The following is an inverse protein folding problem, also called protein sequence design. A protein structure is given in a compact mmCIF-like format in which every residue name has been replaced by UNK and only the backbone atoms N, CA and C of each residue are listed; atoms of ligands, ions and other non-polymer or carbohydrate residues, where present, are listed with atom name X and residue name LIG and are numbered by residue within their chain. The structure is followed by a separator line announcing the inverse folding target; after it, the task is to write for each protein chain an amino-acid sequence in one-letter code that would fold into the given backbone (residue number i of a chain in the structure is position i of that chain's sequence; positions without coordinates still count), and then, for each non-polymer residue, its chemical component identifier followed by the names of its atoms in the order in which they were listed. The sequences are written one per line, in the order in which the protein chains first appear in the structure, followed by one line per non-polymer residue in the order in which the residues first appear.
data_IF_638923519411
#
_entry.id   IF_638923519411
#
_cell.length_a   1.000
_cell.length_b   1.000
_cell.length_c   1.000
_cell.angle_alpha   90.00
_cell.angle_beta   90.00
_cell.angle_gamma   90.00
#
_symmetry.space_group_name_H-M   'P 1'
#
loop_
_entity.id
_entity.type
_entity.pdbx_description
1 polymer ?
#
# COMPACT_ATOMS: atom_id res chain seq x y z
N UNK A 1 -7.15 25.93 -6.39
CA UNK A 1 -6.89 25.04 -7.65
C UNK A 1 -5.46 23.83 -7.44
N UNK A 2 -4.19 24.67 -7.59
CA UNK A 2 -3.18 23.17 -7.26
C UNK A 2 -3.05 22.86 -5.75
N UNK A 3 -3.37 23.40 -4.79
CA UNK A 3 -3.76 22.93 -3.73
C UNK A 3 -4.96 21.71 -3.58
N UNK A 4 -5.54 21.97 -4.10
CA UNK A 4 -7.02 21.06 -4.18
C UNK A 4 -6.60 19.82 -4.91
N UNK A 5 -6.04 20.21 -6.49
CA UNK A 5 -5.26 18.81 -7.13
C UNK A 5 -4.32 18.10 -6.15
N UNK A 6 -3.57 18.84 -4.96
CA UNK A 6 -2.95 17.94 -4.35
C UNK A 6 -3.16 17.36 -3.33
N UNK A 7 -4.08 17.72 -2.50
CA UNK A 7 -4.81 17.34 -1.28
C UNK A 7 -5.97 15.87 -1.96
N UNK A 8 -6.37 16.22 -3.14
CA UNK A 8 -7.37 15.19 -3.74
C UNK A 8 -6.33 14.36 -4.14
N UNK A 9 -5.25 14.16 -4.98
CA UNK A 9 -4.17 12.85 -4.69
C UNK A 9 -3.94 12.45 -3.56
N UNK A 10 -3.83 13.46 -2.48
CA UNK A 10 -3.59 12.78 -1.01
C UNK A 10 -4.47 11.41 -0.46
N UNK A 11 -5.98 11.84 -1.17
CA UNK A 11 -6.68 10.92 -0.66
C UNK A 11 -7.18 9.93 -1.23
N UNK A 12 -6.20 9.53 -2.04
CA UNK A 12 -6.08 8.91 -3.24
C UNK A 12 -4.51 7.59 -2.69
N UNK A 13 -3.91 7.93 -1.40
CA UNK A 13 -2.08 7.51 -1.39
C UNK A 13 -2.69 6.76 -0.34
N UNK A 14 -2.12 5.01 -1.01
CA UNK A 14 -2.33 4.18 -0.13
C UNK A 14 -0.53 4.03 0.36
N UNK A 15 -0.51 3.55 1.53
CA UNK A 15 0.82 3.55 2.48
C UNK A 15 1.81 2.67 1.19
N UNK A 16 1.69 2.71 0.30
CA UNK A 16 2.76 1.66 -0.37
C UNK A 16 3.69 2.55 -1.67
N UNK A 17 4.87 2.98 -1.84
CA UNK A 17 5.75 3.55 -2.87
C UNK A 17 5.48 2.29 -3.93
N UNK A 18 5.20 2.99 -5.10
CA UNK A 18 5.70 2.04 -6.90
C UNK A 18 6.66 2.55 -6.35
N UNK A 19 7.46 1.64 -6.47
CA UNK A 19 9.28 1.52 -7.00
C UNK A 19 9.04 2.24 -7.92
N UNK A 20 9.19 3.60 -8.12
CA UNK A 20 10.37 4.11 -9.15
C UNK A 20 11.96 3.29 -9.25
N UNK A 21 11.45 2.65 -10.52
CA UNK A 21 13.34 1.94 -10.73
C UNK A 21 13.66 3.26 -11.14
N UNK A 22 14.36 3.62 -10.04
CA UNK A 22 15.06 4.66 -10.78
C UNK A 22 16.43 4.26 -11.52
N UNK A 23 16.04 4.97 -13.13
CA UNK A 23 17.15 4.14 -13.93
C UNK A 23 18.33 4.83 -13.42
N UNK A 24 19.38 4.46 -13.17
CA UNK A 24 20.25 4.46 -12.89
C UNK A 24 21.10 3.87 -14.11
N UNK A 25 21.15 3.84 -15.10
CA UNK A 25 21.91 3.17 -16.40
C UNK A 25 23.46 4.18 -16.56
N UNK A 26 24.76 3.48 -15.99
CA UNK A 26 25.68 3.90 -17.29
C UNK A 26 26.28 2.61 -17.51
N UNK A 27 26.33 2.12 -18.67
CA UNK A 27 26.59 1.25 -19.59
C UNK A 27 27.86 0.85 -19.27
N UNK A 28 28.63 -0.58 -19.34
CA UNK A 28 29.61 -1.03 -20.09
C UNK A 28 29.87 -2.36 -20.45
N UNK A 29 29.19 -2.72 -21.58
CA UNK A 29 29.74 -4.29 -22.14
C UNK A 29 30.30 -3.68 -23.73
N UNK A 30 31.73 -4.18 -24.08
CA UNK A 30 32.14 -3.77 -24.93
C UNK A 30 31.99 -4.24 -25.79
N UNK A 31 31.10 -4.04 -27.51
CA UNK A 31 31.20 -4.96 -28.89
C UNK A 31 32.33 -4.83 -29.20
N UNK A 32 33.07 -6.11 -29.78
CA UNK A 32 33.88 -6.30 -31.30
C UNK A 32 33.23 -7.09 -32.04
N UNK A 33 33.06 -7.08 -33.51
CA UNK A 33 32.50 -7.67 -34.45
C UNK A 33 32.63 -8.42 -35.31
N UNK A 34 31.98 -9.13 -35.83
CA UNK A 34 32.19 -9.41 -37.11
C UNK A 34 33.17 -10.67 -37.73
N UNK A 35 33.41 -12.12 -37.83
CA UNK A 35 33.33 -12.35 -39.56
C UNK A 35 32.48 -13.59 -39.69
N UNK A 36 31.98 -13.75 -41.07
CA UNK A 36 31.15 -15.01 -41.62
C UNK A 36 31.93 -16.12 -41.95
N UNK A 37 31.17 -17.29 -41.24
CA UNK A 37 31.15 -18.34 -43.03
C UNK A 37 30.27 -19.05 -42.70
N UNK A 38 30.12 -20.25 -43.67
CA UNK A 38 29.15 -20.93 -44.03
C UNK A 38 29.29 -22.70 -43.70
N UNK A 39 28.80 -23.59 -43.92
CA UNK A 39 28.45 -24.80 -43.94
C UNK A 39 28.71 -25.47 -42.99
N UNK A 40 28.62 -27.09 -42.88
CA UNK A 40 27.89 -28.01 -43.66
C UNK A 40 27.81 -29.60 -42.54
N UNK A 41 26.69 -29.91 -42.24
CA UNK A 41 26.18 -31.45 -41.72
C UNK A 41 27.57 -32.33 -40.80
N UNK A 42 27.52 -32.34 -39.57
CA UNK A 42 26.69 -33.93 -39.35
C UNK A 42 26.25 -34.64 -38.34
N UNK A 43 25.15 -35.21 -37.89
CA UNK A 43 25.38 -36.63 -37.77
C UNK A 43 25.42 -37.09 -36.59
N UNK A 44 24.64 -37.70 -35.79
CA UNK A 44 25.30 -38.41 -33.98
C UNK A 44 25.75 -39.87 -34.74
N UNK A 45 26.34 -40.33 -33.53
CA UNK A 45 25.22 -41.45 -33.11
C UNK A 45 26.23 -41.71 -31.36
N UNK A 46 25.03 -42.37 -31.20
CA UNK A 46 25.15 -43.37 -29.29
C UNK A 46 26.00 -44.25 -29.15
N UNK A 47 26.40 -44.02 -27.66
CA UNK A 47 26.62 -45.70 -27.19
C UNK A 47 26.87 -45.13 -25.75
N UNK A 48 26.12 -45.81 -24.91
CA UNK A 48 25.68 -46.85 -24.11
C UNK A 48 26.95 -46.53 -22.75
N UNK A 49 26.11 -47.03 -22.06
CA UNK A 49 26.48 -48.23 -20.68
C UNK A 49 27.60 -48.15 -19.38
N UNK A 50 27.91 -48.15 -18.50
CA UNK A 50 27.98 -49.04 -17.41
C UNK A 50 27.74 -49.23 -16.34
N UNK A 51 27.52 -50.13 -15.55
CA UNK A 51 27.07 -49.70 -14.25
C UNK A 51 28.04 -51.01 -13.78
N UNK A 52 28.44 -50.81 -12.12
CA UNK A 52 28.84 -51.73 -11.00
C UNK A 52 29.69 -50.91 -9.97
N UNK A 53 29.33 -51.16 -8.61
CA UNK A 53 29.08 -52.10 -7.42
C UNK A 53 30.44 -52.03 -7.07
N UNK A 54 29.57 -51.75 -5.29
CA UNK A 54 30.48 -52.06 -4.47
C UNK A 54 31.30 -52.84 -3.32
N UNK A 55 31.63 -53.18 -2.47
CA UNK A 55 31.17 -53.31 -1.29
C UNK A 55 32.57 -52.50 -0.28
N UNK A 56 31.55 -52.49 1.11
CA UNK A 56 32.25 -52.60 2.07
C UNK A 56 31.33 -52.34 3.25
N UNK A 57 30.90 -52.70 4.02
CA UNK A 57 30.28 -53.04 5.30
C UNK A 57 30.51 -53.16 6.47
N UNK A 58 30.89 -51.80 7.50
CA UNK A 58 30.76 -52.63 8.66
C UNK A 58 29.79 -51.75 10.07
N UNK A 59 29.63 -52.19 11.01
CA UNK A 59 28.27 -52.46 12.05
C UNK A 59 27.91 -51.40 13.01
N UNK A 60 27.02 -50.72 13.16
CA UNK A 60 26.24 -50.29 14.03
C UNK A 60 26.93 -49.77 15.76
N UNK A 61 26.69 -48.81 15.83
CA UNK A 61 26.44 -48.27 17.61
C UNK A 61 25.36 -47.06 17.07
N UNK A 62 24.30 -47.39 17.96
CA UNK A 62 23.25 -46.39 17.99
C UNK A 62 23.47 -45.74 19.61
N UNK A 63 23.19 -44.40 20.13
CA UNK A 63 22.95 -44.29 21.49
C UNK A 63 21.50 -43.72 21.68
N UNK A 64 20.99 -43.83 22.35
CA UNK A 64 19.60 -43.32 23.19
C UNK A 64 19.27 -41.98 23.47
N UNK A 65 18.35 -41.31 23.15
CA UNK A 65 17.80 -40.23 23.31
C UNK A 65 18.07 -39.89 24.87
N UNK A 66 19.19 -38.86 25.44
CA UNK A 66 18.67 -38.23 26.35
C UNK A 66 17.94 -37.04 26.41
N UNK A 67 16.89 -36.58 27.22
CA UNK A 67 16.32 -35.31 27.27
C UNK A 67 16.89 -34.46 27.52
N UNK A 68 16.91 -33.59 26.18
CA UNK A 68 17.21 -31.76 25.84
C UNK A 68 16.03 -31.48 26.97
N UNK A 69 16.36 -30.71 28.00
CA UNK A 69 16.24 -30.01 28.67
C UNK A 69 16.04 -28.42 27.48
N UNK A 70 14.67 -28.34 27.81
CA UNK A 70 14.60 -27.03 27.08
C UNK A 70 15.10 -25.61 27.94
N UNK A 71 15.77 -24.61 27.18
CA UNK A 71 16.22 -23.70 28.15
C UNK A 71 15.20 -22.98 28.04
N UNK A 72 14.83 -22.28 29.85
CA UNK A 72 13.89 -21.72 30.31
C UNK A 72 13.58 -20.42 29.20
N UNK A 73 12.21 -20.02 28.64
CA UNK A 73 12.55 -18.58 27.87
C UNK A 73 12.60 -17.89 28.60
N UNK A 74 13.60 -17.19 28.78
CA UNK A 74 13.86 -15.85 29.21
C UNK A 74 12.57 -14.70 28.93
N UNK A 75 12.25 -13.87 29.85
CA UNK A 75 11.15 -12.86 29.47
C UNK A 75 12.11 -11.97 28.58
N UNK A 76 10.69 -11.27 26.88
CA UNK A 76 11.38 -10.70 26.36
C UNK A 76 11.86 -9.10 26.79
N UNK A 77 13.09 -9.19 26.30
CA UNK A 77 14.03 -7.61 26.93
C UNK A 77 12.79 -6.57 27.30
N UNK A 78 12.85 -6.21 28.55
CA UNK A 78 11.73 -5.14 28.78
C UNK A 78 12.01 -3.82 27.47
N UNK A 79 11.72 -3.31 27.66
CA UNK A 79 11.55 -2.50 26.14
C UNK A 79 11.87 -1.02 26.96
N UNK A 80 12.76 -0.24 26.68
CA UNK A 80 13.49 1.61 26.84
C UNK A 80 13.54 1.92 25.64
N UNK A 81 13.08 3.19 25.81
CA UNK A 81 13.11 4.04 24.77
C UNK A 81 14.41 4.44 24.43
N UNK A 82 14.52 5.11 23.21
CA UNK A 82 16.25 6.00 23.26
C UNK A 82 15.84 7.15 24.19
N UNK A 83 17.49 7.53 24.83
CA UNK A 83 17.63 8.72 25.50
C UNK A 83 16.66 9.70 25.13
N UNK A 84 16.97 9.91 23.82
CA UNK A 84 16.53 11.35 23.20
C UNK A 84 15.79 10.50 21.49
N UNK A 85 14.81 11.64 21.17
CA UNK A 85 14.06 11.24 20.15
C UNK A 85 15.13 11.53 19.04
N UNK A 86 14.99 10.06 17.88
CA UNK A 86 15.46 10.28 16.91
C UNK A 86 15.40 11.06 15.70
N UNK A 87 16.14 11.72 15.31
CA UNK A 87 15.97 12.72 14.08
C UNK A 87 15.11 11.99 12.86
N UNK A 88 14.70 12.18 11.99
CA UNK A 88 14.01 11.42 11.32
C UNK A 88 14.42 10.75 9.59
N UNK A 89 15.51 11.43 9.82
CA UNK A 89 16.52 10.47 8.93
C UNK A 89 17.23 9.02 9.88
N UNK A 90 16.88 8.86 10.85
CA UNK A 90 17.28 7.76 11.49
C UNK A 90 15.77 7.19 11.89
N UNK A 91 14.84 7.38 11.23
CA UNK A 91 13.48 6.44 11.60
C UNK A 91 13.37 5.20 11.07
N UNK A 92 12.69 4.08 11.57
CA UNK A 92 12.75 3.01 10.71
C UNK A 92 11.66 3.01 9.08
N UNK A 93 12.64 2.93 8.30
CA UNK A 93 11.50 2.86 6.52
C UNK A 93 10.99 2.28 6.38
N UNK A 94 9.80 2.57 5.86
CA UNK A 94 8.28 2.21 5.66
C UNK A 94 8.47 0.61 5.34
N UNK A 95 9.77 0.33 4.13
CA UNK A 95 9.97 -0.85 3.79
C UNK A 95 10.40 -2.04 4.16
N UNK A 96 11.24 -1.57 5.26
CA UNK A 96 11.88 -2.06 6.39
C UNK A 96 11.26 -3.85 6.80
N UNK A 97 10.31 -3.10 7.49
CA UNK A 97 9.18 -3.66 8.05
C UNK A 97 7.60 -3.92 7.91
N UNK A 98 7.27 -4.99 7.79
CA UNK A 98 5.68 -5.65 7.36
C UNK A 98 5.18 -5.78 8.63
N UNK A 99 5.23 -5.90 9.73
CA UNK A 99 4.65 -6.00 11.01
C UNK A 99 4.84 -4.71 12.23
N UNK A 100 3.79 -4.19 12.67
CA UNK A 100 4.05 -3.59 13.75
C UNK A 100 5.12 -3.72 14.91
N UNK A 101 5.77 -3.15 15.28
CA UNK A 101 7.00 -3.03 15.78
C UNK A 101 6.44 -3.08 17.56
N UNK A 102 5.87 -2.88 17.81
CA UNK A 102 5.04 -3.02 19.25
C UNK A 102 3.86 -4.39 19.46
N UNK A 103 3.11 -4.77 18.92
CA UNK A 103 2.38 -5.55 19.05
C UNK A 103 2.95 -7.32 18.51
N UNK A 104 3.89 -7.01 17.26
CA UNK A 104 4.89 -8.08 16.99
C UNK A 104 3.85 -9.01 16.08
N UNK A 105 2.23 -8.81 16.26
CA UNK A 105 1.62 -9.36 15.80
C UNK A 105 0.59 -8.76 14.15
N UNK A 106 0.03 -7.60 14.32
CA UNK A 106 -0.14 -6.94 13.08
C UNK A 106 0.35 -6.80 12.15
N UNK A 107 -0.12 -7.30 10.91
CA UNK A 107 0.51 -6.85 9.54
C UNK A 107 0.22 -5.72 8.93
N UNK A 108 0.95 -5.15 8.50
CA UNK A 108 0.65 -3.75 7.54
C UNK A 108 -0.08 -3.74 6.30
N UNK A 109 -1.12 -3.41 6.40
CA UNK A 109 -2.09 -3.67 4.98
C UNK A 109 -2.11 -2.12 4.36
N UNK A 110 -2.88 -2.06 3.19
CA UNK A 110 -3.91 -1.20 2.50
C UNK A 110 -4.25 -0.08 3.70
N UNK A 111 -4.99 -1.07 4.81
CA UNK A 111 -5.58 -0.36 6.16
C UNK A 111 -5.30 -0.19 6.74
N UNK A 112 -4.71 -1.44 7.05
CA UNK A 112 -4.00 -1.32 8.33
C UNK A 112 -1.84 0.03 8.29
N UNK A 113 -2.51 1.15 8.44
CA UNK A 113 -1.02 1.93 8.34
C UNK A 113 0.07 1.52 8.78
N UNK A 114 1.12 2.02 8.63
CA UNK A 114 2.47 2.44 8.97
C UNK A 114 2.35 4.00 9.69
N UNK A 115 2.54 3.86 11.40
CA UNK A 115 2.81 4.98 11.67
C UNK A 115 3.97 4.86 12.43
N UNK A 116 4.65 6.34 12.46
CA UNK A 116 5.92 6.26 13.21
C UNK A 116 5.69 6.85 14.73
N UNK A 117 6.44 6.20 15.12
CA UNK A 117 6.20 6.70 16.87
C UNK A 117 7.31 8.48 17.20
N UNK A 118 7.24 9.20 17.14
CA UNK A 118 7.74 10.53 16.74
C UNK A 118 9.01 10.14 18.16
N UNK A 119 9.06 9.55 19.07
CA UNK A 119 9.10 8.97 20.23
C UNK A 119 10.99 8.35 20.26
N UNK A 120 10.56 7.31 19.83
CA UNK A 120 11.20 6.18 19.33
C UNK A 120 11.62 5.55 17.70
N UNK A 121 10.82 6.70 17.17
CA UNK A 121 11.32 6.36 15.54
C UNK A 121 10.61 5.16 14.88
N UNK A 122 10.19 3.83 15.60
CA UNK A 122 9.54 2.44 15.22
C UNK A 122 8.69 2.90 14.46
N UNK A 123 7.77 2.12 13.52
CA UNK A 123 6.84 1.59 13.01
C UNK A 123 5.95 0.89 13.81
N UNK A 124 4.88 1.20 13.65
CA UNK A 124 3.52 0.97 14.51
C UNK A 124 2.33 1.05 14.18
N UNK A 125 1.20 -0.12 14.28
CA UNK A 125 -0.45 -0.08 13.72
C UNK A 125 -1.24 1.31 14.81
N UNK A 126 -2.46 1.74 14.28
CA UNK A 126 -3.09 2.79 14.82
C UNK A 126 -3.35 2.32 16.43
N UNK A 127 -3.37 0.94 16.31
CA UNK A 127 -4.05 0.01 17.58
C UNK A 127 -2.68 0.32 18.71
N UNK A 128 -1.52 0.67 18.15
CA UNK A 128 -0.66 0.52 19.35
C UNK A 128 0.30 2.10 19.59
N UNK A 129 -0.69 2.87 19.07
CA UNK A 129 -0.19 4.51 18.95
C UNK A 129 -1.38 5.12 19.03
N UNK A 130 -2.24 4.91 20.36
CA UNK A 130 -3.77 5.98 20.39
C UNK A 130 -3.00 6.90 21.20
N UNK A 131 -2.27 6.80 22.06
CA UNK A 131 -1.92 8.26 22.48
C UNK A 131 -0.80 9.15 21.90
N UNK A 132 -1.17 10.42 22.33
CA UNK A 132 -0.01 11.54 22.07
C UNK A 132 0.71 11.78 23.07
N UNK A 133 2.20 12.66 23.37
CA UNK A 133 2.33 13.72 24.05
C UNK A 133 3.59 14.43 23.46
N UNK A 134 3.80 15.29 24.76
CA UNK A 134 4.93 16.20 24.16
C UNK A 134 6.52 15.17 23.80
N UNK A 135 7.10 15.47 22.92
CA UNK A 135 8.26 15.04 22.60
C UNK A 135 9.17 16.39 21.74
N UNK A 136 10.26 16.27 22.89
CA UNK A 136 11.60 17.47 22.55
C UNK A 136 11.76 17.13 21.04
N UNK A 137 12.15 18.45 20.19
CA UNK A 137 11.92 18.44 18.67
C UNK A 137 11.19 18.39 17.99
N UNK A 138 9.79 18.04 18.28
CA UNK A 138 8.43 18.04 18.03
C UNK A 138 8.01 19.41 17.69
N UNK A 139 7.91 19.99 16.23
CA UNK A 139 6.78 21.12 16.41
C UNK A 139 5.22 20.61 16.94
N UNK A 140 4.63 19.82 16.10
CA UNK A 140 3.23 18.69 16.56
C UNK A 140 3.79 19.01 18.05
N UNK A 141 2.96 19.30 18.93
CA UNK A 141 2.57 18.54 20.36
C UNK A 141 1.27 19.01 20.95
N UNK A 142 0.59 18.09 21.25
CA UNK A 142 1.39 16.72 21.91
C UNK A 142 1.22 15.78 20.14
N UNK A 143 2.14 15.06 19.85
CA UNK A 143 2.62 14.29 18.78
C UNK A 143 2.54 12.54 19.20
N UNK A 144 1.92 11.97 18.04
CA UNK A 144 1.82 10.04 17.66
C UNK A 144 3.39 9.78 18.50
N UNK A 145 2.62 8.88 19.89
CA UNK A 145 3.85 8.27 20.54
C UNK A 145 3.10 6.72 20.24
N UNK A 146 4.19 5.83 20.14
CA UNK A 146 4.04 4.43 20.67
C UNK A 146 3.25 4.31 22.19
N UNK A 147 2.14 3.37 22.35
CA UNK A 147 1.42 2.96 23.48
C UNK A 147 2.99 2.44 24.88
N UNK A 148 4.08 1.98 24.49
CA UNK A 148 5.14 1.87 25.70
C UNK A 148 5.98 3.00 25.36
N UNK A 149 6.19 4.02 24.55
CA UNK A 149 6.57 5.16 24.62
C UNK A 149 5.67 6.09 25.95
N UNK A 150 5.03 6.14 25.78
CA UNK A 150 3.30 6.68 26.54
C UNK A 150 3.67 6.43 28.18
N UNK A 151 3.68 4.83 28.24
CA UNK A 151 3.84 4.09 29.68
C UNK A 151 4.69 4.24 30.14
N UNK A 152 5.88 4.40 29.42
CA UNK A 152 6.97 4.54 30.15
C UNK A 152 7.44 6.48 30.32
N UNK A 153 7.06 7.22 30.44
CA UNK A 153 7.38 8.36 30.21
C UNK A 153 6.05 8.98 31.20
N UNK A 154 4.82 8.10 31.45
CA UNK A 154 3.50 8.84 32.05
C UNK A 154 3.17 7.70 33.19
N UNK A 155 4.17 6.98 33.93
CA UNK A 155 3.87 5.91 34.64
C UNK A 155 3.85 6.58 36.13
N UNK A 156 2.90 7.98 35.83
CA UNK A 156 2.66 8.24 37.36
C UNK A 156 1.24 8.94 37.26
N UNK A 157 0.15 8.89 35.93
CA UNK A 157 -1.15 9.11 35.99
C UNK A 157 -1.65 8.19 36.08
N UNK A 158 -2.61 8.11 36.86
CA UNK A 158 -4.08 7.30 36.77
C UNK A 158 -4.82 6.96 35.69
N UNK A 159 -4.83 5.70 35.03
CA UNK A 159 -5.82 5.77 34.09
C UNK A 159 -7.18 6.14 34.39
N UNK A 160 -7.72 7.09 33.86
CA UNK A 160 -8.97 7.36 34.04
C UNK A 160 -10.08 6.34 33.08
N UNK A 161 -10.27 5.35 34.05
CA UNK A 161 -11.17 4.01 33.67
C UNK A 161 -12.41 4.62 32.72
N UNK A 162 -12.81 4.62 31.48
CA UNK A 162 -13.98 4.68 31.12
C UNK A 162 -14.88 3.45 31.29
N UNK A 163 -15.29 2.82 32.26
CA UNK A 163 -15.72 1.55 33.01
C UNK A 163 -16.47 1.88 34.41
N UNK A 164 -17.54 2.53 34.81
CA UNK A 164 -18.01 1.90 35.69
C UNK A 164 -19.25 1.64 35.43
N UNK A 165 -19.90 0.69 35.45
CA UNK A 165 -21.16 0.15 35.25
C UNK A 165 -22.18 0.95 36.37
N UNK A 166 -23.45 1.91 35.97
CA UNK A 166 -24.28 2.06 36.85
C UNK A 166 -25.41 1.60 36.67
N UNK A 167 -25.98 1.66 38.16
CA UNK A 167 -26.99 0.22 38.43
C UNK A 167 -28.29 0.87 37.54
N UNK A 168 -28.90 -0.38 37.64
CA UNK A 168 -30.49 0.05 36.31
C UNK A 168 -31.30 0.69 37.16
N UNK A 169 -31.84 1.75 36.33
CA UNK A 169 -33.26 2.77 36.48
C UNK A 169 -34.00 1.78 35.15
N UNK A 170 -35.12 1.53 35.59
CA UNK A 170 -36.18 1.17 34.44
C UNK A 170 -36.42 1.68 33.41
N UNK A 171 -36.72 1.23 32.27
CA UNK A 171 -38.18 1.67 31.17
C UNK A 171 -37.27 2.63 30.40
N UNK A 172 -37.15 2.29 28.65
CA UNK A 172 -37.43 2.45 27.54
C UNK A 172 -36.73 2.57 26.55
N UNK A 173 -36.72 1.17 25.66
CA UNK A 173 -36.51 0.76 24.80
C UNK A 173 -36.23 1.70 23.39
N UNK A 174 -35.40 2.69 23.00
CA UNK A 174 -35.28 3.52 21.84
C UNK A 174 -33.82 2.81 21.37
N UNK A 175 -33.63 2.49 20.43
CA UNK A 175 -32.83 2.23 19.45
C UNK A 175 -31.43 3.46 19.15
N UNK A 176 -30.27 3.72 19.59
CA UNK A 176 -29.84 4.80 19.56
C UNK A 176 -29.38 5.20 18.17
N UNK A 177 -29.61 6.20 17.98
CA UNK A 177 -29.71 6.93 16.07
C UNK A 177 -28.14 6.71 15.55
N UNK A 178 -27.94 6.50 14.03
CA UNK A 178 -26.70 6.13 13.70
C UNK A 178 -25.78 7.21 13.85
N UNK A 179 -26.01 8.82 14.43
CA UNK A 179 -24.81 9.47 14.57
C UNK A 179 -23.59 8.99 16.01
N UNK A 180 -23.95 7.91 16.74
CA UNK A 180 -23.18 6.94 17.55
C UNK A 180 -22.37 6.12 17.52
N UNK A 181 -22.24 6.42 15.91
CA UNK A 181 -21.23 4.73 15.05
C UNK A 181 -19.86 6.15 15.15
N UNK A 182 -19.78 7.26 14.72
CA UNK A 182 -19.31 8.13 14.41
C UNK A 182 -19.05 9.55 15.16
N UNK A 183 -18.45 9.15 16.37
CA UNK A 183 -17.90 10.40 17.26
C UNK A 183 -17.23 11.25 16.10
N UNK A 184 -17.63 12.48 15.49
CA UNK A 184 -16.89 13.40 15.22
C UNK A 184 -15.90 14.01 15.91
N UNK A 185 -14.45 13.92 16.56
CA UNK A 185 -14.07 15.15 17.62
C UNK A 185 -14.50 16.24 17.60
N UNK A 186 -14.34 16.87 18.67
CA UNK A 186 -15.37 17.89 19.00
C UNK A 186 -13.90 18.73 18.41
N UNK A 187 -13.85 19.77 17.24
CA UNK A 187 -13.04 20.18 16.43
C UNK A 187 -12.15 21.10 17.86
N UNK A 188 -11.16 20.69 18.57
CA UNK A 188 -10.09 21.61 19.30
C UNK A 188 -9.94 23.16 18.31
N UNK A 189 -10.14 23.92 19.28
CA UNK A 189 -9.88 25.33 18.50
C UNK A 189 -8.49 25.39 17.86
N UNK A 190 -8.82 24.88 16.62
CA UNK A 190 -7.58 24.75 15.73
C UNK A 190 -7.09 26.27 15.49
N UNK A 191 -6.25 26.39 16.37
CA UNK A 191 -5.11 27.89 15.95
C UNK A 191 -4.42 27.98 14.88
N UNK A 192 -5.07 28.33 13.58
CA UNK A 192 -4.40 28.51 12.38
C UNK A 192 -3.23 29.79 12.54
N UNK A 193 -2.30 28.94 12.54
CA UNK A 193 -0.99 29.50 12.46
C UNK A 193 -0.47 29.40 11.25
N UNK A 194 -0.74 30.72 10.68
CA UNK A 194 -0.19 31.23 9.43
C UNK A 194 1.23 31.56 9.36
N UNK A 195 2.01 30.56 8.84
CA UNK A 195 3.67 30.98 8.63
C UNK A 195 3.97 31.27 7.70
N UNK A 196 5.22 32.14 7.16
CA UNK A 196 5.57 32.96 6.01
C UNK A 196 6.56 31.80 5.72
N UNK A 197 7.01 31.10 6.12
CA UNK A 197 8.77 29.72 6.06
C UNK A 197 8.12 29.15 5.20
N UNK A 198 8.33 28.50 3.63
CA UNK A 198 7.55 27.71 2.29
C UNK A 198 8.46 26.61 2.75
N UNK A 199 9.72 26.08 3.20
CA UNK A 199 10.25 25.21 3.66
C UNK A 199 9.37 24.59 4.72
N UNK A 200 8.86 24.81 5.69
CA UNK A 200 8.20 24.13 6.72
C UNK A 200 6.32 23.94 6.24
N UNK A 201 5.88 24.91 5.73
CA UNK A 201 4.43 24.72 5.02
C UNK A 201 4.76 23.61 3.61
N UNK A 202 5.52 23.40 3.38
CA UNK A 202 5.76 22.28 2.11
C UNK A 202 6.02 20.77 2.90
N UNK A 203 7.07 21.12 3.89
CA UNK A 203 7.07 19.82 5.33
C UNK A 203 5.54 19.48 5.27
N UNK A 204 5.00 20.31 6.38
CA UNK A 204 3.48 20.23 6.70
C UNK A 204 2.43 19.64 5.44
N UNK A 205 2.86 20.33 4.52
CA UNK A 205 2.27 19.45 3.59
C UNK A 205 2.33 18.22 2.77
N UNK A 206 3.40 17.79 2.70
CA UNK A 206 4.00 16.95 2.39
C UNK A 206 3.71 15.66 3.53
N UNK A 207 3.44 16.04 4.93
CA UNK A 207 3.67 15.26 5.75
C UNK A 207 2.05 14.35 6.66
N UNK A 208 1.82 15.24 5.39
CA UNK A 208 -0.35 15.08 5.85
C UNK A 208 -0.44 14.11 5.17
N UNK A 209 -1.82 13.46 5.72
CA UNK A 209 -2.25 12.17 4.91
C UNK A 209 -3.68 12.27 5.78
N UNK A 210 -4.53 11.38 4.80
CA UNK A 210 -6.05 10.99 5.21
C UNK A 210 -5.60 9.60 5.85
N UNK A 211 -6.14 9.59 6.99
CA UNK A 211 -6.19 7.87 7.97
C UNK A 211 -6.99 7.17 7.51
N UNK A 212 -8.27 7.73 6.13
CA UNK A 212 -9.16 6.71 5.71
C UNK A 212 -8.81 6.90 4.47
N UNK A 213 -7.29 7.13 3.91
CA UNK A 213 -7.20 6.62 2.54
C UNK A 213 -6.94 5.41 1.75
N UNK A 214 -6.76 4.81 0.58
CA UNK A 214 -7.54 5.59 -0.28
C UNK A 214 -9.20 5.89 -0.31
N UNK A 215 -9.91 6.86 -0.81
CA UNK A 215 -10.89 7.24 -1.13
C UNK A 215 -11.37 7.94 -1.71
N UNK A 216 -12.07 7.41 -3.11
CA UNK A 216 -12.70 8.17 -4.46
C UNK A 216 -13.55 8.84 -3.76
N UNK A 217 -14.21 8.99 -3.13
CA UNK A 217 -15.14 10.46 -2.41
C UNK A 217 -14.76 11.64 -1.97
N UNK A 218 -14.34 11.10 -1.48
CA UNK A 218 -13.23 12.28 -0.96
C UNK A 218 -12.08 13.25 -2.11
N UNK A 219 -11.51 12.69 -2.33
CA UNK A 219 -11.11 12.69 -3.64
C UNK A 219 -12.21 13.71 -4.79
N UNK A 220 -12.86 12.76 -5.08
CA UNK A 220 -14.17 13.41 -5.78
C UNK A 220 -14.76 14.94 -5.34
N UNK A 221 -14.60 14.97 -4.21
CA UNK A 221 -15.55 16.57 -3.22
C UNK A 221 -14.73 17.41 -3.17
N UNK A 222 -13.13 16.97 -3.34
CA UNK A 222 -12.47 18.10 -2.88
C UNK A 222 -12.19 18.57 -4.42
N UNK A 223 -11.83 18.10 -5.54
CA UNK A 223 -11.77 17.97 -7.20
C UNK A 223 -13.23 19.02 -7.55
N UNK A 224 -14.47 18.81 -6.70
CA UNK A 224 -15.58 19.34 -6.94
C UNK A 224 -15.47 20.95 -6.81
N UNK A 225 -14.75 21.14 -5.64
CA UNK A 225 -14.00 22.45 -4.97
C UNK A 225 -13.06 23.72 -6.02
N UNK A 226 -12.77 22.79 -7.66
CA UNK A 226 -12.14 23.10 -8.43
C UNK A 226 -12.70 24.11 -9.22
N UNK A 227 -11.64 24.96 -9.66
CA UNK A 227 -12.39 25.88 -10.91
C UNK A 227 -12.99 25.55 -12.21
N UNK A 228 -11.49 24.48 -12.72
CA UNK A 228 -11.50 24.06 -14.03
C UNK A 228 -11.85 22.80 -13.77
N UNK A 229 -13.18 22.03 -14.43
CA UNK A 229 -13.75 20.48 -14.11
C UNK A 229 -13.25 20.37 -15.51
N UNK A 230 -12.30 20.38 -16.73
CA UNK A 230 -11.99 19.69 -17.70
C UNK A 230 -10.81 19.13 -16.81
N UNK A 231 -9.46 20.25 -16.21
CA UNK A 231 -8.47 19.39 -15.93
C UNK A 231 -8.56 18.42 -14.65
N UNK A 232 -9.74 18.61 -14.17
CA UNK A 232 -10.02 17.69 -12.79
C UNK A 232 -10.69 16.31 -13.66
N UNK A 233 -10.96 16.56 -14.69
CA UNK A 233 -11.13 15.13 -15.50
C UNK A 233 -9.88 14.60 -15.96
N UNK A 234 -9.14 15.19 -16.27
CA UNK A 234 -7.83 14.94 -16.50
C UNK A 234 -7.07 14.29 -15.13
N UNK A 235 -6.93 14.89 -14.10
CA UNK A 235 -6.65 14.67 -12.82
C UNK A 235 -6.92 13.18 -12.56
N UNK A 236 -8.63 13.07 -12.79
CA UNK A 236 -8.84 11.74 -12.35
C UNK A 236 -8.52 10.68 -12.85
N UNK A 237 -8.48 11.07 -14.30
CA UNK A 237 -7.78 9.58 -15.21
C UNK A 237 -6.22 9.44 -15.24
N UNK A 238 -5.36 10.57 -14.62
CA UNK A 238 -4.04 9.97 -14.16
C UNK A 238 -3.95 9.51 -12.91
N UNK A 239 -4.68 9.62 -11.74
CA UNK A 239 -4.95 9.10 -10.64
C UNK A 239 -5.37 8.00 -11.08
N UNK A 240 -6.17 7.14 -11.99
CA UNK A 240 -6.68 6.27 -12.60
C UNK A 240 -5.39 5.10 -12.48
N UNK A 241 -4.21 6.28 -13.72
CA UNK A 241 -3.14 5.34 -14.35
C UNK A 241 -2.27 4.83 -12.76
N UNK A 242 -2.62 5.72 -12.20
CA UNK A 242 -1.51 5.68 -11.05
C UNK A 242 -2.03 4.30 -9.85
N UNK A 243 -3.11 4.49 -10.00
CA UNK A 243 -3.88 3.47 -9.06
C UNK A 243 -3.10 1.89 -9.05
N UNK A 244 -3.28 2.23 -11.04
CA UNK A 244 -3.41 0.69 -11.33
C UNK A 244 -1.88 0.07 -11.12
N UNK A 245 -1.28 1.28 -11.35
CA UNK A 245 0.82 0.38 -10.58
C UNK A 245 0.27 -0.07 -9.20
N UNK A 246 -0.51 -0.13 -9.03
CA UNK A 246 -0.54 -0.64 -7.28
C UNK A 246 -1.57 -2.20 -7.66
N UNK A 247 -1.51 -2.71 -8.57
CA UNK A 247 -2.38 -3.75 -8.86
C UNK A 247 -1.29 -4.93 -8.99
N UNK A 248 0.09 -4.65 -9.36
CA UNK A 248 0.91 -5.88 -8.44
C UNK A 248 1.60 -6.08 -7.32
N UNK A 249 0.70 -5.15 -6.17
CA UNK A 249 1.49 -4.98 -5.03
C UNK A 249 0.35 -6.08 -4.17
N UNK A 250 1.13 -7.01 -3.19
CA UNK A 250 0.49 -7.86 -2.62
C UNK A 250 -0.10 -7.48 -1.25
N UNK A 251 0.15 -6.37 -0.73
CA UNK A 251 -0.40 -6.29 0.35
C UNK A 251 -1.36 -5.10 0.05
N UNK A 252 -1.46 -4.75 -1.39
CA UNK A 252 -3.15 -4.12 -1.54
C UNK A 252 -3.98 -4.97 -1.90
N UNK A 253 -5.23 -4.56 -1.70
CA UNK A 253 -6.73 -5.27 -2.36
C UNK A 253 -6.20 -4.44 -3.91
N UNK A 254 -6.98 -5.30 -4.75
CA UNK A 254 -6.79 -5.35 -6.21
C UNK A 254 -8.44 -4.85 -6.68
N UNK A 255 -9.20 -5.59 -5.88
CA UNK A 255 -10.59 -5.76 -5.92
C UNK A 255 -11.02 -4.15 -6.03
N UNK A 256 -10.49 -4.17 -4.65
CA UNK A 256 -11.06 -2.47 -3.95
C UNK A 256 -10.12 -1.39 -5.05
N UNK A 257 -8.96 -1.49 -5.62
CA UNK A 257 -8.49 -0.81 -6.23
C UNK A 257 -9.39 -0.54 -7.52
N UNK A 258 -9.40 -1.34 -8.36
CA UNK A 258 -10.21 -1.77 -9.58
C UNK A 258 -11.66 -0.70 -9.43
N UNK A 259 -12.56 -1.13 -8.18
CA UNK A 259 -13.41 -0.29 -7.94
C UNK A 259 -13.71 1.25 -8.04
N UNK A 260 -12.00 1.75 -6.95
CA UNK A 260 -12.04 2.97 -7.01
C UNK A 260 -11.53 4.13 -8.11
N UNK A 261 -11.04 3.09 -9.23
CA UNK A 261 -10.37 3.09 -10.30
C UNK A 261 -11.59 3.70 -11.21
N UNK A 262 -12.65 2.93 -11.38
CA UNK A 262 -14.43 2.97 -11.59
C UNK A 262 -14.60 3.93 -11.20
N UNK A 263 -14.77 4.52 -10.09
CA UNK A 263 -15.44 5.59 -9.55
C UNK A 263 -14.88 7.23 -10.20
N UNK A 264 -13.41 6.75 -10.02
CA UNK A 264 -12.67 8.28 -10.85
C UNK A 264 -13.07 8.72 -12.09
N UNK A 265 -13.53 7.16 -12.98
CA UNK A 265 -13.00 7.85 -14.16
C UNK A 265 -14.90 7.31 -14.29
N UNK A 266 -15.97 7.40 -13.86
CA UNK A 266 -17.14 7.77 -13.58
C UNK A 266 -17.34 9.11 -13.28
N UNK A 267 -16.67 9.45 -12.61
CA UNK A 267 -16.88 11.16 -12.08
C UNK A 267 -16.26 12.05 -13.07
N UNK A 268 -14.92 11.77 -13.36
CA UNK A 268 -14.25 12.25 -14.93
C UNK A 268 -15.18 12.50 -16.26
N UNK A 269 -15.59 11.46 -16.24
CA UNK A 269 -16.85 11.27 -17.84
C UNK A 269 -17.99 12.16 -17.17
N UNK A 270 -18.78 12.67 -15.82
CA UNK A 270 -19.52 13.16 -15.63
C UNK A 270 -19.06 14.91 -15.91
N UNK A 271 -17.50 15.25 -15.38
CA UNK A 271 -17.23 16.28 -15.42
C UNK A 271 -17.28 16.64 -17.49
N UNK A 272 -16.89 15.89 -18.03
CA UNK A 272 -17.04 16.12 -19.56
C UNK A 272 -17.88 16.24 -20.22
N UNK A 273 -19.13 15.44 -19.64
CA UNK A 273 -20.50 15.76 -20.39
C UNK A 273 -20.68 17.29 -19.69
N UNK A 274 -20.50 17.65 -18.62
CA UNK A 274 -20.85 19.14 -18.14
C UNK A 274 -20.50 20.57 -18.76
N UNK A 275 -18.75 19.44 -19.19
CA UNK A 275 -18.16 20.60 -20.02
C UNK A 275 -18.21 20.59 -21.73
N UNK A 276 -19.22 19.67 -22.15
CA UNK A 276 -19.22 19.45 -23.63
C UNK A 276 -18.40 18.61 -24.07
N UNK A 277 -17.41 18.10 -23.49
CA UNK A 277 -16.40 17.64 -24.29
C UNK A 277 -16.41 16.15 -25.18
N UNK A 278 -16.17 16.28 -25.80
CA UNK A 278 -16.81 14.50 -26.50
C UNK A 278 -15.67 13.68 -27.09
N UNK A 279 -14.47 14.34 -27.36
CA UNK A 279 -13.38 13.73 -27.21
C UNK A 279 -12.67 13.03 -26.10
N UNK A 280 -12.99 13.56 -24.82
CA UNK A 280 -12.26 13.30 -23.59
C UNK A 280 -13.77 12.23 -22.80
N UNK A 281 -14.58 12.38 -23.25
CA UNK A 281 -15.99 11.56 -23.21
C UNK A 281 -15.70 10.16 -23.59
N UNK A 282 -15.06 9.80 -25.21
CA UNK A 282 -14.49 9.29 -25.84
C UNK A 282 -12.93 8.66 -25.03
N UNK A 283 -12.64 9.23 -24.63
CA UNK A 283 -11.31 8.48 -23.68
C UNK A 283 -11.39 7.81 -22.42
N UNK A 284 -12.68 8.70 -21.80
CA UNK A 284 -13.17 8.09 -20.50
C UNK A 284 -13.69 6.73 -20.83
N UNK A 285 -14.69 6.33 -22.11
CA UNK A 285 -15.45 5.09 -22.41
C UNK A 285 -14.04 4.13 -22.70
N UNK A 286 -12.67 4.54 -23.12
CA UNK A 286 -12.14 3.51 -23.42
C UNK A 286 -11.08 3.08 -21.97
N UNK A 287 -11.05 4.30 -21.50
CA UNK A 287 -10.50 3.51 -20.28
C UNK A 287 -11.27 2.77 -18.86
N UNK A 288 -12.86 3.16 -18.89
CA UNK A 288 -13.42 2.35 -18.68
C UNK A 288 -13.14 0.97 -19.19
N UNK A 289 -13.77 0.66 -20.43
CA UNK A 289 -13.52 -0.62 -21.00
C UNK A 289 -11.94 -1.31 -20.24
N UNK A 290 -11.31 -0.60 -20.09
CA UNK A 290 -9.59 -1.20 -19.78
C UNK A 290 -9.10 -2.05 -18.52
N UNK A 291 -10.45 -0.81 -17.33
CA UNK A 291 -10.41 -0.99 -16.13
C UNK A 291 -11.27 -2.55 -15.59
N UNK A 292 -12.34 -2.78 -16.72
CA UNK A 292 -13.33 -3.47 -16.81
C UNK A 292 -12.60 -4.79 -16.97
N UNK A 293 -11.58 -4.99 -17.99
CA UNK A 293 -10.26 -5.95 -18.49
C UNK A 293 -9.90 -6.21 -16.82
N UNK A 294 -9.40 -5.30 -15.94
CA UNK A 294 -8.52 -5.42 -15.32
C UNK A 294 -9.21 -6.18 -14.30
N UNK A 295 -10.40 -5.75 -13.74
CA UNK A 295 -11.45 -6.10 -13.17
C UNK A 295 -11.67 -7.92 -12.82
N UNK A 296 -12.07 -7.73 -14.35
CA UNK A 296 -11.79 -9.67 -14.60
C UNK A 296 -10.95 -10.39 -14.05
N UNK A 297 -9.36 -9.75 -14.93
CA UNK A 297 -8.83 -10.80 -14.15
C UNK A 297 -8.04 -10.69 -12.68
N UNK A 298 -8.85 -9.69 -12.21
CA UNK A 298 -8.34 -9.56 -10.65
C UNK A 298 -9.60 -10.36 -9.84
N UNK A 299 -10.84 -10.22 -10.49
CA UNK A 299 -11.90 -11.31 -9.86
C UNK A 299 -11.48 -12.75 -10.51
N UNK A 300 -10.58 -13.58 -11.16
CA UNK A 300 -9.96 -14.50 -11.48
C UNK A 300 -8.90 -14.71 -10.92
N UNK A 301 -8.31 -13.81 -9.59
CA UNK A 301 -7.54 -14.06 -8.81
C UNK A 301 -5.61 -13.95 -10.06
N UNK A 302 -6.14 -14.02 -11.03
CA UNK A 302 -4.94 -13.87 -11.93
C UNK A 302 -3.54 -13.25 -11.48
N UNK A 303 -2.32 -13.62 -11.35
CA UNK A 303 -1.10 -13.64 -10.55
C UNK A 303 -0.62 -11.82 -11.38
N UNK A 304 -0.94 -11.67 -12.63
CA UNK A 304 0.41 -10.47 -13.56
C UNK A 304 -0.73 -9.60 -14.18
N UNK A 305 -1.68 -9.14 -13.12
CA UNK A 305 -2.61 -8.26 -13.51
C UNK A 305 -1.25 -6.83 -14.41
N UNK A 306 -1.61 -6.75 -15.14
CA UNK A 306 -0.43 -5.75 -16.23
C UNK A 306 -1.03 -4.13 -15.27
N UNK A 307 -0.11 -3.38 -15.59
CA UNK A 307 -1.09 -2.17 -15.04
C UNK A 307 -1.23 -1.51 -16.50
N UNK A 308 -2.56 -0.20 -16.33
CA UNK A 308 -3.20 0.31 -16.72
C UNK A 308 -2.37 0.99 -18.41
N UNK A 309 -1.37 1.60 -18.30
CA UNK A 309 -0.81 2.18 -19.15
C UNK A 309 -0.23 0.85 -20.13
N UNK A 310 0.33 -0.46 -19.90
CA UNK A 310 0.43 -0.95 -20.32
C UNK A 310 -0.72 -1.82 -21.50
N UNK A 311 -2.14 -1.87 -21.21
CA UNK A 311 -3.24 -2.22 -21.70
C UNK A 311 -3.61 -0.77 -22.48
N UNK A 312 -3.67 0.40 -22.73
CA UNK A 312 -4.11 0.98 -23.26
C UNK A 312 -4.40 1.10 -24.83
N UNK A 313 -3.40 0.63 -25.23
CA UNK A 313 -3.78 0.53 -26.78
C UNK A 313 -4.25 -0.84 -26.94
N UNK A 314 -5.77 -0.76 -28.08
CA UNK A 314 -6.53 -2.39 -28.38
C UNK A 314 -5.61 -3.10 -28.73
N UNK A 315 -4.39 -2.87 -29.34
CA UNK A 315 -3.60 -4.27 -30.00
C UNK A 315 -3.06 -5.07 -28.40
N UNK A 316 -3.32 -4.23 -27.43
CA UNK A 316 -2.32 -4.70 -25.95
C UNK A 316 -3.14 -5.71 -25.38
N UNK A 317 -4.78 -5.21 -25.61
CA UNK A 317 -5.85 -6.23 -24.91
C UNK A 317 -6.07 -7.55 -25.93
N UNK A 318 -5.72 -7.61 -27.10
CA UNK A 318 -5.45 -8.50 -28.10
C UNK A 318 -4.54 -9.52 -27.30
N UNK A 319 -3.22 -8.85 -27.81
CA UNK A 319 -2.16 -9.66 -26.87
C UNK A 319 -2.39 -10.25 -25.71
N UNK A 320 -2.77 -9.67 -24.37
CA UNK A 320 -3.25 -10.27 -23.39
C UNK A 320 -4.25 -11.41 -23.56
N UNK A 321 -5.30 -11.34 -24.37
CA UNK A 321 -5.78 -12.16 -24.42
C UNK A 321 -5.68 -13.58 -24.89
N UNK A 322 -4.75 -13.35 -25.98
CA UNK A 322 -3.63 -14.30 -27.17
C UNK A 322 -2.74 -14.97 -25.99
N UNK A 323 -2.24 -14.34 -25.17
CA UNK A 323 -1.27 -14.67 -24.20
C UNK A 323 -2.41 -15.53 -22.93
N UNK A 324 -3.20 -15.39 -22.41
CA UNK A 324 -4.53 -16.26 -21.42
C UNK A 324 -4.38 -17.22 -21.92
N UNK A 325 -5.11 -17.40 -23.21
CA UNK A 325 -5.11 -18.70 -24.14
C UNK A 325 -4.45 -19.70 -24.55
N UNK A 326 -3.35 -18.73 -24.64
CA UNK A 326 -1.66 -19.69 -24.57
C UNK A 326 -1.30 -20.51 -23.45
N UNK A 327 -1.70 -19.41 -22.22
CA UNK A 327 -1.36 -20.20 -21.24
C UNK A 327 -2.70 -21.15 -20.35
N UNK A 328 -3.21 -21.67 -21.00
CA UNK A 328 -4.74 -22.41 -20.97
C UNK A 328 -5.71 -21.93 -20.05
N UNK A 329 -6.09 -20.54 -20.04
CA UNK A 329 -6.76 -19.62 -19.39
C UNK A 329 -7.67 -19.19 -20.40
N UNK A 330 -8.80 -20.44 -20.75
CA UNK A 330 -9.95 -20.17 -21.77
C UNK A 330 -11.03 -19.20 -21.43
N UNK A 331 -11.30 -19.71 -20.63
CA UNK A 331 -12.49 -18.51 -19.49
C UNK A 331 -12.46 -17.34 -19.90
N UNK A 332 -11.28 -17.03 -18.78
CA UNK A 332 -10.79 -15.65 -18.48
C UNK A 332 -9.95 -14.65 -19.88
N UNK A 333 -9.88 -15.89 -20.92
CA UNK A 333 -9.56 -15.22 -22.66
C UNK A 333 -10.52 -14.56 -23.13
N UNK A 334 -11.83 -15.66 -22.89
CA UNK A 334 -13.41 -15.41 -23.46
C UNK A 334 -14.12 -13.99 -22.79
N UNK A 335 -14.16 -13.83 -21.39
CA UNK A 335 -14.40 -12.47 -20.82
C UNK A 335 -13.75 -11.65 -21.33
N UNK A 336 -12.56 -11.44 -21.55
CA UNK A 336 -11.77 -10.33 -21.88
C UNK A 336 -11.97 -9.49 -23.02
N UNK A 337 -12.49 -10.24 -24.09
CA UNK A 337 -12.69 -10.35 -25.54
C UNK A 337 -14.41 -9.97 -26.09
N UNK A 338 -15.15 -9.84 -24.44
CA UNK A 338 -16.50 -9.20 -24.30
C UNK A 338 -16.54 -7.89 -24.23
#
# INVERSE_FOLDING_TARGET
DSLLSRYAGKALDFPYSLREKRSDSVTHLPEVGQTSDLETLSRSPSAEFSAAAAPGVSTIHSPSPRERSFPESQPPPEFVPPAAPPGRHQWVPDESESICMVCCRERFTMFNRRHHCRRCGRLVCSACSTKKMAVEGCRESPTRVCDQCYSYYNKDVPEENPGQPEAPDSSKSESPPYSAVVRVPKAAEVEWILDLNEEENELVRSEFYYEQSPSASLCIAILNLHRDSIACGHQLIEHCCRLSQGLTNPEVDAGLLTDIMKQLLFSAKMMFVKAGRSQDLALCDSYISKVDVLNILVAASYRHVPPLDQILQPAAVTRLRNQLLEAEYYQLGVEIST
#
